data_IF_848947631103
#
_entry.id   IF_848947631103
#
_cell.length_a   1.000
_cell.length_b   1.000
_cell.length_c   1.000
_cell.angle_alpha   90.00
_cell.angle_beta   90.00
_cell.angle_gamma   90.00
#
_symmetry.space_group_name_H-M   'P 1'
#
loop_
_entity.id
_entity.type
_entity.pdbx_description
1 polymer ?
#
# COMPACT_ATOMS: atom_id res chain seq x y z
N UNK A 1 13.74 0.72 -4.26
CA UNK A 1 12.26 -0.09 -4.82
C UNK A 1 12.67 -1.54 -5.65
N UNK A 2 13.27 -1.92 -5.26
CA UNK A 2 13.97 -3.13 -5.74
C UNK A 2 12.65 -4.27 -6.09
N UNK A 3 12.10 -4.78 -4.72
CA UNK A 3 11.34 -5.62 -4.50
C UNK A 3 9.99 -5.24 -5.07
N UNK A 4 9.70 -4.31 -5.21
CA UNK A 4 8.28 -3.72 -5.95
C UNK A 4 9.26 -3.36 -7.40
N UNK A 5 9.83 -3.01 -7.72
CA UNK A 5 9.80 -3.18 -9.34
C UNK A 5 10.17 -4.68 -9.92
N UNK A 6 10.74 -5.90 -9.51
CA UNK A 6 10.70 -6.71 -9.70
C UNK A 6 8.95 -7.72 -9.37
N UNK A 7 8.80 -7.24 -8.74
CA UNK A 7 6.64 -7.75 -8.54
C UNK A 7 6.30 -7.04 -10.04
N UNK A 8 6.26 -6.23 -10.02
CA UNK A 8 5.41 -5.37 -11.46
C UNK A 8 6.31 -6.25 -12.21
N UNK A 9 7.19 -6.28 -12.68
CA UNK A 9 7.91 -7.06 -13.75
C UNK A 9 7.59 -8.27 -13.77
N UNK A 10 7.21 -9.03 -12.50
CA UNK A 10 7.02 -10.45 -13.07
C UNK A 10 5.39 -11.06 -13.00
N UNK A 11 4.71 -9.74 -12.97
CA UNK A 11 3.14 -10.02 -14.06
C UNK A 11 2.95 -9.16 -15.29
N UNK A 12 3.59 -7.98 -15.31
CA UNK A 12 3.91 -7.49 -16.67
C UNK A 12 4.81 -6.76 -16.53
N UNK A 13 5.95 -6.42 -18.12
CA UNK A 13 7.00 -5.65 -18.21
C UNK A 13 6.32 -4.58 -17.88
N UNK A 14 7.11 -3.56 -17.16
CA UNK A 14 7.17 -2.20 -17.04
C UNK A 14 8.10 -1.51 -18.03
N UNK A 15 7.91 -0.22 -18.45
CA UNK A 15 8.86 0.65 -19.23
C UNK A 15 9.62 1.42 -18.42
N UNK A 16 10.44 1.85 -18.46
CA UNK A 16 11.67 3.00 -17.68
C UNK A 16 11.19 3.87 -17.78
N UNK A 17 10.33 4.69 -18.61
CA UNK A 17 9.68 5.97 -18.55
C UNK A 17 8.57 5.62 -16.72
N UNK A 18 7.79 4.44 -16.63
CA UNK A 18 6.75 3.91 -15.90
C UNK A 18 7.78 3.67 -14.25
N UNK A 19 9.10 3.30 -14.32
CA UNK A 19 10.02 2.82 -13.01
C UNK A 19 10.25 4.81 -12.99
N UNK A 20 10.74 5.55 -14.27
CA UNK A 20 11.08 6.90 -13.53
C UNK A 20 9.54 7.52 -12.84
N UNK A 21 8.80 7.22 -13.58
CA UNK A 21 7.31 8.11 -12.65
C UNK A 21 7.22 7.49 -11.25
N UNK A 22 7.67 6.83 -11.13
CA UNK A 22 7.45 5.79 -9.43
C UNK A 22 8.47 6.68 -8.90
N UNK A 23 9.64 6.85 -9.16
CA UNK A 23 10.54 7.03 -8.43
C UNK A 23 10.39 8.69 -8.23
N UNK A 24 9.48 9.26 -8.76
CA UNK A 24 10.24 10.90 -8.74
C UNK A 24 8.79 11.03 -7.99
N UNK A 25 7.86 10.10 -7.95
CA UNK A 25 6.60 10.63 -7.22
C UNK A 25 6.31 9.77 -6.13
N UNK A 26 7.31 8.92 -5.64
CA UNK A 26 7.09 8.44 -4.23
C UNK A 26 8.31 8.79 -3.20
N UNK A 27 7.90 8.07 -2.10
CA UNK A 27 9.28 9.05 -0.84
C UNK A 27 9.00 7.68 0.18
N UNK A 28 10.47 7.89 0.20
CA UNK A 28 10.39 6.40 1.63
C UNK A 28 10.45 6.86 2.43
N UNK A 29 9.76 5.50 3.04
CA UNK A 29 9.21 5.80 4.81
C UNK A 29 9.65 4.83 5.11
N UNK A 30 10.45 4.84 6.58
CA UNK A 30 10.44 3.73 7.54
C UNK A 30 9.29 3.72 8.41
N UNK A 31 8.96 2.35 8.76
CA UNK A 31 7.88 2.32 10.02
C UNK A 31 8.24 1.00 10.89
N UNK A 32 8.42 1.31 12.14
CA UNK A 32 8.65 -0.06 13.69
C UNK A 32 7.24 -0.39 13.31
N UNK A 33 7.79 -1.91 14.03
CA UNK A 33 6.67 -2.90 14.56
C UNK A 33 5.51 -1.96 14.82
N UNK A 34 4.46 -2.47 14.79
CA UNK A 34 3.06 -2.23 14.91
C UNK A 34 2.82 -0.55 14.73
N UNK A 35 3.26 -0.24 14.02
CA UNK A 35 2.56 1.31 13.27
C UNK A 35 1.62 0.73 12.63
N UNK A 36 0.40 2.03 12.80
CA UNK A 36 -0.81 2.28 11.68
C UNK A 36 -0.46 2.52 10.62
N UNK A 37 -0.27 2.15 9.18
CA UNK A 37 -0.38 2.66 8.23
C UNK A 37 -1.81 3.03 7.80
N UNK A 38 -2.86 2.53 7.90
CA UNK A 38 -4.16 2.98 7.89
C UNK A 38 -4.47 2.59 9.18
N UNK A 39 -5.57 3.52 9.42
CA UNK A 39 -6.76 3.65 10.10
C UNK A 39 -7.95 3.77 9.83
N UNK A 40 -8.89 3.01 10.57
CA UNK A 40 -10.34 3.03 10.52
C UNK A 40 -10.63 4.16 10.82
N UNK A 41 -11.79 4.85 10.33
CA UNK A 41 -12.30 6.48 10.84
C UNK A 41 -11.38 7.23 10.51
N UNK A 42 -10.92 7.06 9.70
CA UNK A 42 -9.22 8.17 9.10
C UNK A 42 -8.89 8.62 8.00
N UNK A 43 -9.77 9.49 7.04
CA UNK A 43 -8.55 9.57 5.59
C UNK A 43 -7.28 9.48 5.85
N UNK A 44 -6.70 8.27 5.02
CA UNK A 44 -5.60 8.42 4.75
C UNK A 44 -4.94 8.41 3.35
N UNK A 45 -5.27 9.16 2.28
CA UNK A 45 -5.23 8.84 1.03
C UNK A 45 -3.71 8.88 0.43
N UNK A 46 -3.24 7.78 0.78
CA UNK A 46 -2.02 7.53 0.06
C UNK A 46 -2.17 5.60 0.54
N UNK A 47 -1.28 5.53 -0.95
CA UNK A 47 -0.71 4.11 -1.02
C UNK A 47 0.60 4.11 -0.85
N UNK A 48 0.83 2.49 -0.38
CA UNK A 48 2.31 2.66 0.46
C UNK A 48 2.75 1.19 -0.32
N UNK A 49 3.94 1.11 -1.21
CA UNK A 49 4.20 -0.23 -1.99
C UNK A 49 5.30 -0.65 -0.40
N UNK A 50 5.36 -1.75 -0.82
CA UNK A 50 6.13 -2.71 0.84
C UNK A 50 7.58 -3.18 -0.16
N UNK A 51 8.54 -2.75 -0.07
CA UNK A 51 9.61 -2.79 -0.04
C UNK A 51 10.33 -3.85 0.39
N UNK A 52 9.84 -3.74 2.38
CA UNK A 52 10.52 -4.76 3.28
C UNK A 52 9.29 -4.70 4.21
N UNK A 53 9.67 -6.06 4.70
CA UNK A 53 8.76 -6.56 5.85
C UNK A 53 7.52 -6.63 5.29
N UNK A 54 6.35 -7.02 6.00
CA UNK A 54 4.88 -7.60 6.23
C UNK A 54 4.28 -6.54 7.48
N UNK A 55 2.74 -6.04 6.34
CA UNK A 55 1.92 -5.57 7.35
C UNK A 55 0.55 -6.89 7.20
N UNK A 56 -0.04 -6.46 8.37
CA UNK A 56 -1.74 -7.24 8.65
C UNK A 56 -2.72 -6.32 8.78
N UNK A 57 -4.16 -6.26 7.46
CA UNK A 57 -5.19 -5.99 7.57
C UNK A 57 -5.81 -6.52 8.45
N UNK A 58 -6.82 -5.32 8.66
CA UNK A 58 -7.53 -6.50 10.08
C UNK A 58 -9.49 -5.57 10.25
N UNK A 59 -9.98 -5.96 11.07
CA UNK A 59 -11.59 -5.06 11.00
C UNK A 59 -11.57 -5.17 12.44
N UNK A 60 -11.65 -4.73 13.22
CA UNK A 60 -12.59 -4.44 14.57
C UNK A 60 -14.11 -4.52 14.17
N UNK A 61 -14.47 -6.23 15.38
CA UNK A 61 -16.08 -6.43 15.38
C UNK A 61 -16.08 -6.79 16.88
N UNK A 62 -17.25 -5.91 17.29
CA UNK A 62 -16.95 -6.29 18.85
C UNK A 62 -16.18 -6.15 19.59
N UNK A 63 -15.08 -5.71 19.35
CA UNK A 63 -14.03 -5.20 20.05
C UNK A 63 -12.79 -6.34 19.91
N UNK A 64 -12.91 -7.13 18.75
CA UNK A 64 -12.32 -8.20 18.03
C UNK A 64 -11.54 -8.06 16.83
N UNK A 65 -10.33 -8.31 16.97
CA UNK A 65 -9.88 -8.21 15.58
C UNK A 65 -9.71 -9.24 14.42
N UNK A 66 -10.71 -9.29 13.52
CA UNK A 66 -10.77 -10.02 12.18
C UNK A 66 -9.48 -10.08 10.88
N UNK A 67 -8.30 -10.56 11.18
CA UNK A 67 -7.79 -9.97 10.31
C UNK A 67 -8.40 -10.67 8.34
N UNK A 68 -8.05 -10.18 7.65
CA UNK A 68 -8.73 -10.22 6.80
C UNK A 68 -7.52 -10.43 5.33
N UNK A 69 -6.38 -9.95 5.23
CA UNK A 69 -5.09 -10.18 4.60
C UNK A 69 -3.97 -9.63 5.21
N UNK A 70 -2.71 -10.18 4.50
CA UNK A 70 -1.37 -9.82 4.77
C UNK A 70 -0.69 -9.49 3.61
N UNK A 71 -0.08 -8.59 3.93
CA UNK A 71 0.85 -8.06 2.95
C UNK A 71 2.56 -7.96 2.73
N UNK A 72 3.44 -8.19 1.82
CA UNK A 72 4.27 -8.47 2.23
C UNK A 72 5.44 -8.19 0.56
N UNK A 73 6.62 -7.95 0.77
CA UNK A 73 7.98 -7.63 -0.21
C UNK A 73 6.68 -7.65 -1.51
N UNK A 74 6.38 -6.37 -1.87
CA UNK A 74 6.40 -6.07 -3.74
C UNK A 74 4.62 -5.73 -3.36
N UNK A 75 4.09 -5.89 -2.20
CA UNK A 75 2.62 -5.84 -2.25
C UNK A 75 2.41 -4.13 -2.12
N UNK A 76 0.91 -4.00 -2.22
CA UNK A 76 0.82 -2.38 -2.70
C UNK A 76 -0.56 -2.25 -1.43
N UNK A 77 -0.24 -1.21 -0.73
CA UNK A 77 -1.52 -1.15 0.80
C UNK A 77 -1.99 0.30 0.53
N UNK A 78 -3.45 0.08 1.02
CA UNK A 78 -4.18 0.92 0.22
C UNK A 78 -5.54 1.16 1.13
N UNK A 79 -6.41 2.34 1.04
CA UNK A 79 -7.87 1.57 1.49
C UNK A 79 -8.75 2.34 -0.21
N UNK A 80 -9.10 0.77 -0.21
CA UNK A 80 -10.52 1.22 -1.41
C UNK A 80 -11.45 2.36 -1.20
N UNK A 81 -11.96 1.85 0.08
CA UNK A 81 -12.68 2.98 0.43
C UNK A 81 -12.37 4.56 0.29
N UNK A 82 -11.61 4.73 1.14
CA UNK A 82 -11.18 6.32 0.23
C UNK A 82 -10.55 6.49 -1.03
N UNK A 83 -9.71 5.36 -1.35
CA UNK A 83 -9.80 5.81 -2.89
C UNK A 83 -10.70 5.60 -4.00
N UNK A 84 -11.55 4.93 -4.09
CA UNK A 84 -12.52 4.94 -4.94
C UNK A 84 -14.16 5.14 -4.10
N UNK A 85 -14.56 5.69 -3.71
CA UNK A 85 -15.76 5.85 -2.80
C UNK A 85 -16.11 6.95 -1.96
N UNK A 86 -14.62 7.52 -1.81
CA UNK A 86 -13.96 8.72 -1.36
C UNK A 86 -15.16 8.59 0.33
N UNK A 87 -15.13 7.50 0.94
CA UNK A 87 -15.57 7.64 2.81
C UNK A 87 -14.16 7.05 3.48
N UNK A 88 -14.25 6.82 4.40
CA UNK A 88 -13.36 6.37 5.74
C UNK A 88 -13.18 5.24 5.67
N UNK A 89 -11.86 4.69 5.66
CA UNK A 89 -11.40 3.40 5.66
C UNK A 89 -12.04 2.43 7.24
N UNK A 90 -12.78 1.68 7.14
CA UNK A 90 -12.81 0.49 8.04
C UNK A 90 -12.36 -0.25 8.67
N UNK A 91 -11.11 -0.62 7.68
CA UNK A 91 -10.25 -1.42 7.95
C UNK A 91 -8.87 -0.94 8.88
N UNK A 92 -8.28 -1.65 9.16
CA UNK A 92 -6.76 -0.82 10.06
C UNK A 92 -5.43 -1.42 9.27
N UNK A 93 -4.67 -1.51 8.75
CA UNK A 93 -3.36 -1.77 8.05
C UNK A 93 -2.54 -1.51 8.96
N UNK A 94 -1.79 -2.55 9.71
CA UNK A 94 -0.52 -2.69 10.94
C UNK A 94 0.29 -3.44 10.42
N UNK A 95 1.66 -2.43 10.92
CA UNK A 95 3.50 -3.32 10.25
C UNK A 95 3.19 -4.33 11.41
N UNK A 96 3.61 -5.58 11.20
CA UNK A 96 3.66 -6.73 11.87
C UNK A 96 5.86 -6.62 12.16
N UNK A 97 5.99 -5.90 11.28
CA UNK A 97 7.97 -5.53 11.85
C UNK A 97 7.83 -4.87 11.47
N UNK A 98 9.29 -4.17 11.70
CA UNK A 98 9.85 -3.12 11.03
C UNK A 98 9.66 -3.19 9.43
N UNK A 99 9.13 -2.09 8.70
CA UNK A 99 8.63 -2.26 7.46
C UNK A 99 9.39 -0.70 6.86
N UNK A 100 9.70 -1.31 5.44
CA UNK A 100 10.63 0.14 4.44
C UNK A 100 9.35 -0.19 3.44
N UNK A 101 8.64 0.96 3.12
CA UNK A 101 7.75 1.56 2.54
C UNK A 101 7.82 2.65 1.42
N UNK A 102 7.44 2.76 -0.07
CA UNK A 102 7.15 3.72 -0.58
C UNK A 102 5.73 4.58 -0.85
N UNK A 103 5.80 5.36 -0.13
CA UNK A 103 4.57 6.35 -0.13
C UNK A 103 4.00 6.90 -1.39
N UNK A 104 3.26 7.02 -1.88
CA UNK A 104 2.80 8.11 -2.92
C UNK A 104 1.05 8.66 -2.57
N UNK A 105 1.18 9.53 -3.53
CA UNK A 105 -0.14 10.23 -3.00
C UNK A 105 -0.89 9.51 -4.19
N UNK A 106 -2.88 9.69 -3.53
CA UNK A 106 -3.60 8.86 -4.67
C UNK A 106 -3.95 9.35 -5.70
N UNK A 107 -3.30 11.17 -6.31
CA UNK A 107 -3.51 11.73 -7.70
C UNK A 107 -2.17 10.96 -8.30
N UNK A 108 -1.17 10.73 -7.28
CA UNK A 108 0.03 9.89 -8.68
C UNK A 108 -0.24 8.50 -8.88
N UNK A 109 -0.99 7.77 -7.67
CA UNK A 109 -1.61 6.53 -8.16
C UNK A 109 -2.36 6.37 -8.95
N UNK A 110 -3.26 7.10 -9.59
CA UNK A 110 -4.34 6.93 -10.67
C UNK A 110 -3.95 7.41 -11.66
N UNK A 111 -2.55 8.28 -12.03
CA UNK A 111 -1.99 8.39 -13.52
C UNK A 111 -1.22 7.18 -13.53
N UNK A 112 -1.14 6.18 -12.95
CA UNK A 112 -0.17 5.00 -13.21
C UNK A 112 -1.28 4.21 -13.53
N UNK A 113 -1.31 3.70 -14.94
CA UNK A 113 -2.21 2.54 -15.05
C UNK A 113 -1.16 1.06 -15.36
N UNK A 114 -1.05 0.84 -13.76
CA UNK A 114 -0.64 -0.14 -13.60
C UNK A 114 -1.29 -1.45 -13.11
N UNK A 115 -1.04 -2.52 -14.08
CA UNK A 115 -2.39 -3.61 -13.79
C UNK A 115 -2.51 -4.23 -12.49
N UNK A 116 -1.17 -4.52 -11.84
CA UNK A 116 -1.39 -4.75 -10.64
C UNK A 116 -2.09 -4.02 -9.10
N UNK A 117 -2.55 -2.41 -9.46
CA UNK A 117 -3.42 -1.81 -9.00
C UNK A 117 -4.77 -1.73 -9.51
N UNK A 118 -5.53 -2.46 -10.24
CA UNK A 118 -6.57 -2.87 -10.61
C UNK A 118 -7.43 -4.51 -10.03
N UNK A 119 -5.96 -5.11 -9.65
CA UNK A 119 -5.89 -6.29 -9.18
C UNK A 119 -6.16 -6.96 -7.84
N UNK A 120 -7.09 -5.94 -7.32
CA UNK A 120 -7.62 -5.92 -5.72
C UNK A 120 -8.77 -6.80 -5.05
#
# INVERSE_FOLDING_TARGET
MRNIIDKMNSLYPISDETIQILKENTVLCHFPKRHQLIEANKFCKSAYFIEEGMTRSFWLVNGEEITTSFACEGAIVFSMDELYYNKMSEEFVETLEDVVAYKISPVSYTHLTLPTICSV
#
